data_IF_331252775077
#
_entry.id   IF_331252775077
#
_cell.length_a   1.000
_cell.length_b   1.000
_cell.length_c   1.000
_cell.angle_alpha   90.00
_cell.angle_beta   90.00
_cell.angle_gamma   90.00
#
_symmetry.space_group_name_H-M   'P 1'
#
loop_
_entity.id
_entity.type
_entity.pdbx_description
1 polymer ?
#
# COMPACT_ATOMS: atom_id res chain seq x y z
N UNK A 1 -7.69 -12.19 -24.77
CA UNK A 1 -8.39 -11.18 -24.73
C UNK A 1 -9.87 -11.94 -24.54
N UNK A 2 -10.77 -11.63 -23.51
CA UNK A 2 -11.87 -12.54 -23.34
C UNK A 2 -12.90 -11.18 -24.13
N UNK A 3 -13.73 -11.80 -25.20
CA UNK A 3 -14.76 -11.41 -26.02
C UNK A 3 -16.13 -11.37 -24.88
N UNK A 4 -16.95 -9.80 -24.93
CA UNK A 4 -17.89 -10.03 -23.86
C UNK A 4 -19.03 -11.20 -24.39
N UNK A 5 -19.10 -11.64 -23.12
CA UNK A 5 -20.04 -12.93 -23.26
C UNK A 5 -21.77 -12.36 -23.29
N UNK A 6 -22.11 -13.42 -24.08
CA UNK A 6 -24.14 -13.16 -24.32
C UNK A 6 -24.81 -12.32 -23.52
N UNK A 7 -24.37 -12.84 -22.18
CA UNK A 7 -25.04 -12.82 -21.18
C UNK A 7 -25.02 -11.44 -20.36
N UNK A 8 -24.00 -10.48 -21.02
CA UNK A 8 -23.37 -9.14 -20.97
C UNK A 8 -24.50 -8.15 -21.12
N UNK A 9 -25.32 -7.50 -20.61
CA UNK A 9 -26.28 -6.70 -20.62
C UNK A 9 -25.82 -5.63 -22.11
N UNK A 10 -24.64 -5.38 -21.78
CA UNK A 10 -24.41 -4.14 -22.93
C UNK A 10 -23.70 -4.95 -24.12
N UNK A 11 -23.80 -6.04 -24.10
CA UNK A 11 -23.39 -7.16 -25.68
C UNK A 11 -24.70 -7.24 -26.19
N UNK A 12 -25.94 -7.19 -25.66
CA UNK A 12 -27.19 -7.32 -25.64
C UNK A 12 -27.97 -5.95 -26.76
N UNK A 13 -27.89 -4.79 -25.80
CA UNK A 13 -27.70 -3.69 -26.34
C UNK A 13 -27.08 -3.31 -27.33
N UNK A 14 -26.27 -3.34 -27.62
CA UNK A 14 -25.15 -3.33 -29.09
C UNK A 14 -26.07 -4.20 -29.92
N UNK A 15 -26.03 -5.49 -29.59
CA UNK A 15 -26.70 -6.25 -30.84
C UNK A 15 -27.97 -5.93 -31.30
N UNK A 16 -28.57 -5.72 -30.71
CA UNK A 16 -30.13 -4.87 -30.48
C UNK A 16 -30.11 -3.33 -31.33
N UNK A 17 -28.69 -2.60 -31.28
CA UNK A 17 -28.54 -1.64 -31.79
C UNK A 17 -27.83 -1.99 -33.17
N UNK A 18 -27.58 -3.06 -33.52
CA UNK A 18 -27.31 -2.82 -35.01
C UNK A 18 -25.81 -3.78 -34.61
N UNK A 19 -25.22 -3.62 -34.12
CA UNK A 19 -23.88 -3.86 -34.12
C UNK A 19 -24.00 -5.63 -34.08
N UNK A 20 -23.07 -6.00 -35.29
CA UNK A 20 -22.35 -7.34 -35.11
C UNK A 20 -21.19 -7.78 -34.20
N UNK A 21 -21.18 -8.80 -33.77
CA UNK A 21 -19.65 -9.56 -32.71
C UNK A 21 -18.70 -9.87 -33.73
N UNK A 22 -17.56 -9.08 -34.29
CA UNK A 22 -16.75 -9.59 -34.69
C UNK A 22 -16.61 -8.15 -35.47
N UNK A 23 -17.32 -7.12 -35.70
CA UNK A 23 -17.10 -5.76 -36.65
C UNK A 23 -16.72 -4.94 -35.36
N UNK A 24 -16.23 -3.88 -36.33
CA UNK A 24 -15.94 -2.64 -35.73
C UNK A 24 -17.16 -1.77 -35.39
N UNK A 25 -16.83 -0.62 -34.23
CA UNK A 25 -17.64 0.46 -34.83
C UNK A 25 -17.82 1.83 -35.53
N UNK A 26 -19.11 2.27 -36.09
CA UNK A 26 -19.09 3.19 -36.89
C UNK A 26 -19.19 2.75 -38.18
N UNK A 27 -19.96 4.24 -38.95
CA UNK A 27 -20.53 3.91 -40.67
C UNK A 27 -20.07 2.67 -41.61
N UNK A 28 -18.94 2.55 -41.45
CA UNK A 28 -18.45 1.72 -42.15
C UNK A 28 -17.28 0.44 -41.30
N UNK A 29 -17.53 0.52 -40.04
CA UNK A 29 -17.08 -0.71 -39.37
C UNK A 29 -15.80 -0.27 -38.69
N UNK A 30 -15.26 0.82 -38.59
CA UNK A 30 -13.75 1.46 -39.16
C UNK A 30 -13.17 2.00 -37.78
N UNK A 31 -14.26 1.33 -36.73
CA UNK A 31 -14.09 1.45 -35.26
C UNK A 31 -12.84 0.37 -34.98
N UNK A 32 -11.58 0.39 -33.41
CA UNK A 32 -10.76 -0.54 -33.74
C UNK A 32 -11.80 -1.81 -32.58
N UNK A 33 -11.07 -3.02 -32.82
CA UNK A 33 -11.85 -4.31 -32.67
C UNK A 33 -11.18 -4.29 -31.01
N UNK A 34 -9.95 -4.09 -30.65
CA UNK A 34 -9.33 -4.31 -29.57
C UNK A 34 -9.50 -2.89 -28.73
N UNK A 35 -9.73 -2.92 -27.15
CA UNK A 35 -9.21 -1.75 -26.41
C UNK A 35 -8.27 -1.43 -26.30
N UNK A 36 -8.16 0.00 -25.56
CA UNK A 36 -6.36 0.41 -25.85
C UNK A 36 -5.75 0.21 -24.91
N UNK A 37 -4.59 -0.51 -25.58
CA UNK A 37 -3.29 -0.65 -24.05
C UNK A 37 -3.45 0.44 -23.57
N UNK A 38 -3.30 0.10 -21.89
CA UNK A 38 -2.63 0.92 -21.27
C UNK A 38 -1.40 0.93 -20.54
N UNK A 39 -0.58 1.59 -20.21
CA UNK A 39 0.61 0.89 -19.31
C UNK A 39 0.57 1.81 -18.07
N UNK A 40 0.36 1.17 -16.65
CA UNK A 40 -0.16 1.56 -15.16
C UNK A 40 1.13 2.27 -15.06
N UNK A 41 1.66 3.29 -14.41
CA UNK A 41 2.77 4.04 -13.95
C UNK A 41 2.67 4.15 -12.51
N UNK A 42 3.45 2.99 -12.07
CA UNK A 42 4.12 2.63 -10.69
C UNK A 42 4.57 4.01 -9.96
N UNK A 43 5.09 4.33 -10.88
CA UNK A 43 6.18 5.84 -10.00
C UNK A 43 5.57 7.24 -10.22
N UNK A 44 6.24 8.00 -9.06
CA UNK A 44 5.96 9.22 -9.11
C UNK A 44 6.51 10.16 -9.59
N UNK A 45 7.25 9.71 -10.75
CA UNK A 45 8.84 10.90 -11.39
C UNK A 45 7.91 11.50 -12.48
N UNK A 46 8.15 12.76 -12.53
CA UNK A 46 8.24 13.26 -14.02
C UNK A 46 7.99 12.41 -15.40
N UNK A 47 7.24 13.16 -16.55
CA UNK A 47 7.44 11.85 -17.72
C UNK A 47 8.86 12.67 -18.42
N UNK A 48 9.42 11.65 -19.27
CA UNK A 48 10.69 11.78 -19.56
C UNK A 48 11.84 11.45 -18.76
N UNK A 49 11.85 11.37 -17.40
CA UNK A 49 12.97 10.98 -16.38
C UNK A 49 13.50 9.56 -16.79
N UNK A 50 14.78 9.49 -16.97
CA UNK A 50 15.38 8.40 -17.02
C UNK A 50 15.34 7.08 -15.43
N UNK A 51 14.97 6.48 -16.28
CA UNK A 51 14.56 4.95 -15.69
C UNK A 51 16.17 4.58 -14.79
N UNK A 52 15.59 4.57 -13.38
CA UNK A 52 16.93 3.92 -12.45
C UNK A 52 17.18 2.75 -13.30
N UNK A 53 18.93 2.88 -12.66
CA UNK A 53 19.88 1.85 -13.84
C UNK A 53 19.17 1.05 -12.74
N UNK A 54 18.83 -0.25 -12.82
CA UNK A 54 18.77 -2.27 -11.95
C UNK A 54 20.31 -1.91 -11.18
N UNK A 55 20.18 -1.51 -9.95
CA UNK A 55 20.92 -1.82 -8.62
C UNK A 55 21.74 -3.40 -9.02
N UNK A 56 22.68 -3.30 -9.55
CA UNK A 56 23.47 -4.67 -10.02
C UNK A 56 23.20 -5.51 -8.48
N UNK A 57 22.28 -6.28 -8.37
CA UNK A 57 22.25 -7.72 -7.74
C UNK A 57 23.34 -8.46 -7.23
N UNK A 58 24.01 -7.84 -5.91
CA UNK A 58 24.85 -8.62 -5.30
C UNK A 58 24.26 -9.84 -4.81
N UNK A 59 24.95 -10.72 -5.90
CA UNK A 59 24.30 -12.24 -5.57
C UNK A 59 25.83 -12.71 -4.48
N UNK A 60 25.84 -12.28 -3.06
CA UNK A 60 26.67 -13.31 -2.05
C UNK A 60 26.35 -14.59 -1.94
N UNK A 61 26.46 -15.53 -2.57
CA UNK A 61 26.71 -16.94 -2.77
C UNK A 61 27.63 -17.40 -2.24
N UNK A 62 28.45 -17.20 -0.91
CA UNK A 62 29.32 -18.22 -0.63
C UNK A 62 30.86 -18.31 -1.68
N UNK A 63 31.83 -18.25 -0.36
CA UNK A 63 32.88 -19.10 -0.18
C UNK A 63 33.70 -18.27 0.94
N UNK A 64 34.18 -18.86 2.40
CA UNK A 64 34.91 -18.88 3.31
C UNK A 64 36.66 -17.61 3.22
N UNK A 65 36.60 -17.11 4.35
CA UNK A 65 37.27 -16.78 5.17
C UNK A 65 36.83 -15.88 6.89
N UNK A 66 37.30 -16.05 7.33
CA UNK A 66 36.54 -15.93 9.09
C UNK A 66 37.11 -15.02 9.21
N UNK A 67 36.82 -13.19 9.62
CA UNK A 67 36.31 -12.05 10.77
C UNK A 67 35.27 -11.78 10.34
N UNK A 68 34.81 -11.68 11.26
CA UNK A 68 33.59 -11.17 11.94
C UNK A 68 33.15 -9.37 11.39
N UNK A 69 31.66 -9.31 11.86
CA UNK A 69 30.50 -9.66 12.58
C UNK A 69 29.37 -9.41 11.76
N UNK A 70 28.36 -10.63 12.17
CA UNK A 70 26.87 -10.36 11.70
C UNK A 70 26.21 -9.68 12.87
N UNK A 71 26.29 -8.64 13.59
CA UNK A 71 26.36 -8.62 15.02
C UNK A 71 25.71 -7.52 14.50
N UNK A 72 25.74 -6.41 14.09
CA UNK A 72 25.17 -4.70 14.00
C UNK A 72 23.66 -5.07 13.49
N UNK A 73 23.11 -6.39 12.61
CA UNK A 73 21.38 -5.94 12.25
C UNK A 73 20.71 -6.76 13.46
N UNK A 74 21.05 -7.67 14.51
CA UNK A 74 20.72 -8.28 15.29
C UNK A 74 20.24 -7.42 16.35
N UNK A 75 21.59 -6.30 16.71
CA UNK A 75 21.37 -5.30 18.16
C UNK A 75 20.02 -4.09 17.21
N UNK A 76 20.39 -4.23 16.27
CA UNK A 76 19.61 -2.81 15.83
C UNK A 76 17.66 -3.26 15.86
N UNK A 77 17.37 -4.75 15.53
CA UNK A 77 15.87 -5.02 15.86
C UNK A 77 16.00 -4.83 17.41
N UNK A 78 16.65 -5.72 18.61
CA UNK A 78 16.61 -5.27 19.58
C UNK A 78 16.63 -4.21 20.00
N UNK A 79 17.50 -3.58 20.24
CA UNK A 79 16.90 -1.67 20.15
C UNK A 79 15.31 -1.43 19.92
N UNK A 80 15.10 -1.68 18.85
CA UNK A 80 13.56 -1.23 17.91
C UNK A 80 12.38 -1.79 19.33
N UNK A 81 12.92 -2.95 19.60
CA UNK A 81 11.84 -3.66 20.71
C UNK A 81 11.91 -3.14 21.79
N UNK A 82 13.01 -2.75 21.92
CA UNK A 82 12.12 -2.29 23.62
C UNK A 82 12.44 -0.85 23.78
N UNK A 83 12.90 -0.20 22.48
CA UNK A 83 11.97 1.24 22.75
C UNK A 83 10.59 1.18 22.43
N UNK A 84 9.96 0.45 21.23
CA UNK A 84 8.51 0.29 21.43
C UNK A 84 7.69 -0.43 22.59
N UNK A 85 8.74 -1.07 23.66
CA UNK A 85 7.84 -1.43 24.55
C UNK A 85 8.21 -0.17 26.02
N UNK A 86 9.20 0.28 25.88
CA UNK A 86 9.26 1.36 26.79
C UNK A 86 8.40 2.35 26.53
N UNK A 87 8.07 3.13 25.04
CA UNK A 87 7.37 3.91 24.29
C UNK A 87 5.53 3.85 25.09
N UNK A 88 5.34 2.27 25.34
CA UNK A 88 3.97 2.20 25.38
C UNK A 88 4.11 2.04 27.24
N UNK A 89 4.83 1.57 27.88
CA UNK A 89 4.54 1.87 29.06
C UNK A 89 4.65 3.44 29.78
N UNK A 90 5.25 4.20 29.14
CA UNK A 90 4.83 5.75 29.28
C UNK A 90 4.07 6.55 29.06
N UNK A 91 3.56 5.94 28.07
CA UNK A 91 1.77 6.32 27.39
C UNK A 91 0.52 5.63 28.39
N UNK A 92 1.08 4.77 29.16
CA UNK A 92 -0.26 3.82 29.90
C UNK A 92 0.01 4.53 31.17
N UNK A 93 1.30 4.74 31.58
CA UNK A 93 1.84 5.15 32.86
C UNK A 93 0.98 7.16 33.15
N UNK A 94 1.55 7.67 31.97
CA UNK A 94 0.31 9.20 31.47
C UNK A 94 -0.70 9.10 31.74
N UNK A 95 -1.48 8.00 30.92
CA UNK A 95 -2.73 7.88 31.33
C UNK A 95 -3.17 7.39 32.50
N UNK A 96 -2.43 6.82 33.24
CA UNK A 96 -2.97 6.91 34.65
C UNK A 96 -2.28 7.83 35.65
N UNK A 97 -1.74 8.73 35.55
CA UNK A 97 -1.02 9.80 36.08
C UNK A 97 -2.74 11.07 35.47
N UNK A 98 -2.73 11.32 34.37
CA UNK A 98 -3.78 12.05 33.96
C UNK A 98 -5.30 11.91 34.46
N UNK A 99 -5.57 10.42 34.74
CA UNK A 99 -6.90 9.97 35.37
C UNK A 99 -6.35 10.14 36.75
N UNK A 100 -5.80 9.58 37.67
CA UNK A 100 -5.35 10.34 38.90
C UNK A 100 -5.05 11.27 39.19
N UNK A 101 -4.55 12.19 38.06
CA UNK A 101 -5.03 14.23 38.58
C UNK A 101 -6.45 14.20 38.09
N UNK A 102 -6.88 13.52 37.24
CA UNK A 102 -8.34 13.80 37.15
C UNK A 102 -9.30 13.96 38.18
N UNK A 103 -8.91 12.47 38.78
CA UNK A 103 -9.79 11.98 40.09
C UNK A 103 -9.31 13.13 41.43
N UNK A 104 -7.67 13.52 41.56
CA UNK A 104 -7.62 13.96 42.70
C UNK A 104 -7.86 15.67 42.55
N UNK A 105 -8.11 16.30 41.60
CA UNK A 105 -8.13 17.29 40.98
C UNK A 105 -9.53 17.54 41.20
N UNK A 106 -10.85 16.71 40.82
CA UNK A 106 -11.92 16.83 40.83
C UNK A 106 -12.90 16.57 42.60
N UNK A 107 -11.70 15.83 43.07
CA UNK A 107 -11.38 15.84 44.89
C UNK A 107 -11.07 17.01 45.30
N UNK A 108 -10.74 17.46 45.28
CA UNK A 108 -9.83 19.11 45.75
C UNK A 108 -10.35 20.52 45.30
N UNK A 109 -11.27 20.58 44.01
CA UNK A 109 -11.57 21.97 43.54
C UNK A 109 -12.79 21.28 43.42
N UNK A 110 -13.68 20.09 43.64
CA UNK A 110 -14.98 20.20 43.13
C UNK A 110 -15.84 19.30 44.31
N UNK A 111 -16.25 19.65 45.49
CA UNK A 111 -16.89 18.24 46.57
C UNK A 111 -17.81 18.07 46.64
N UNK A 112 -19.06 18.90 45.81
CA UNK A 112 -20.39 18.76 46.37
C UNK A 112 -21.37 18.36 44.37
N UNK A 113 -20.81 17.46 43.94
CA UNK A 113 -21.22 16.53 42.66
C UNK A 113 -21.35 15.13 42.82
N UNK A 114 -21.47 14.28 44.28
CA UNK A 114 -22.36 13.23 44.51
C UNK A 114 -24.17 13.67 44.82
#
# INVERSE_FOLDING_TARGET
>A
MAAIGSSNIGFQLLKKSGWKEGTGLGAQEQGRLEPVETRVKNNKRGLGSKEPKPKPKVEDDVEKDPQKPKQDMQSKKRAKLAAKRIRKMQEEEKRLQEKEFEMAFFREFWPDNV
#
